data_IF_276332662238
#
_entry.id   IF_276332662238
#
_cell.length_a   1.000
_cell.length_b   1.000
_cell.length_c   1.000
_cell.angle_alpha   90.00
_cell.angle_beta   90.00
_cell.angle_gamma   90.00
#
_symmetry.space_group_name_H-M   'P 1'
#
loop_
_entity.id
_entity.type
_entity.pdbx_description
1 polymer ?
#
# COMPACT_ATOMS: atom_id res chain seq x y z
N UNK A 1 -24.11 32.41 -23.00
CA UNK A 1 -23.09 33.06 -22.10
C UNK A 1 -21.44 32.69 -22.74
N UNK A 2 -20.98 33.08 -23.81
CA UNK A 2 -19.52 33.98 -23.43
C UNK A 2 -18.40 33.09 -22.78
N UNK A 3 -17.49 32.77 -23.60
CA UNK A 3 -16.26 31.94 -23.16
C UNK A 3 -15.29 32.77 -22.74
N UNK A 4 -14.35 32.74 -22.28
CA UNK A 4 -12.74 32.76 -21.44
C UNK A 4 -11.91 31.36 -21.40
N UNK A 5 -11.09 30.88 -22.02
CA UNK A 5 -10.22 30.90 -22.70
C UNK A 5 -8.64 31.53 -22.00
N UNK A 6 -8.06 30.64 -21.57
CA UNK A 6 -6.57 31.19 -21.14
C UNK A 6 -6.42 32.16 -19.84
N UNK A 7 -5.18 31.76 -19.52
CA UNK A 7 -3.78 32.17 -19.37
C UNK A 7 -2.52 30.71 -18.73
N UNK A 8 -1.50 30.01 -19.25
CA UNK A 8 -0.72 29.97 -18.60
C UNK A 8 0.54 31.23 -18.57
N UNK A 9 1.06 31.15 -17.13
CA UNK A 9 2.01 32.43 -17.20
C UNK A 9 3.44 31.72 -16.87
N UNK A 10 4.04 31.05 -17.81
CA UNK A 10 5.49 30.93 -18.11
C UNK A 10 6.58 31.64 -17.21
N UNK A 11 7.44 30.94 -16.94
CA UNK A 11 8.98 31.02 -16.58
C UNK A 11 9.44 33.03 -16.18
N UNK A 12 10.18 32.95 -14.91
CA UNK A 12 11.28 33.42 -14.87
C UNK A 12 12.85 32.80 -14.51
N UNK A 13 13.51 33.13 -15.66
CA UNK A 13 14.71 32.44 -15.65
C UNK A 13 15.76 33.81 -15.65
N UNK A 14 16.71 33.58 -14.87
CA UNK A 14 17.90 34.17 -14.84
C UNK A 14 19.01 34.50 -14.12
N UNK A 15 19.91 33.11 -14.44
CA UNK A 15 21.24 33.94 -15.24
C UNK A 15 21.63 34.81 -13.68
N UNK A 16 23.09 34.39 -13.56
CA UNK A 16 24.31 35.18 -13.19
C UNK A 16 25.91 34.19 -12.74
N UNK A 17 26.43 34.35 -13.85
CA UNK A 17 28.11 33.83 -13.74
C UNK A 17 28.58 35.15 -13.02
N UNK A 18 29.29 33.87 -11.78
CA UNK A 18 30.01 34.03 -10.96
C UNK A 18 31.37 33.34 -10.50
N UNK A 19 32.86 33.68 -11.06
CA UNK A 19 33.99 33.50 -10.64
C UNK A 19 34.58 33.02 -9.47
N UNK A 20 35.67 32.38 -9.66
CA UNK A 20 36.25 31.99 -8.70
C UNK A 20 36.04 31.40 -6.90
N UNK A 21 37.25 30.08 -7.13
CA UNK A 21 38.65 29.98 -6.43
C UNK A 21 38.49 28.62 -6.02
N UNK A 22 39.54 27.95 -6.12
CA UNK A 22 40.08 26.58 -5.72
C UNK A 22 40.68 26.83 -4.23
N UNK A 23 40.11 25.69 -3.24
CA UNK A 23 40.78 25.22 -1.78
C UNK A 23 41.16 24.05 -2.34
N UNK A 24 42.43 23.67 -1.95
CA UNK A 24 42.92 22.26 -1.70
C UNK A 24 42.79 22.32 -0.05
N UNK A 25 42.37 21.58 0.08
CA UNK A 25 41.88 20.64 1.83
C UNK A 25 43.31 19.96 1.64
N UNK A 26 44.24 20.03 2.59
CA UNK A 26 45.60 19.42 3.28
C UNK A 26 44.84 17.57 3.28
N UNK A 27 45.90 16.87 2.85
CA UNK A 27 45.68 15.24 3.29
C UNK A 27 46.45 15.22 5.16
N UNK A 28 44.81 14.94 5.81
CA UNK A 28 45.07 15.05 6.98
C UNK A 28 45.36 13.24 7.38
N UNK A 29 46.39 13.15 8.18
CA UNK A 29 47.37 11.69 8.29
C UNK A 29 45.87 10.62 9.08
N UNK A 30 46.25 9.21 8.43
CA UNK A 30 45.51 8.43 8.67
C UNK A 30 46.24 8.00 10.32
N UNK A 31 45.98 8.13 10.97
CA UNK A 31 46.20 7.42 12.14
C UNK A 31 45.82 5.97 12.30
N UNK A 32 46.60 4.90 12.84
CA UNK A 32 46.48 3.81 12.70
C UNK A 32 45.49 3.79 14.19
N UNK A 33 44.36 3.57 14.29
CA UNK A 33 43.16 3.25 15.03
C UNK A 33 43.96 1.66 15.82
N UNK A 34 44.49 1.96 16.89
CA UNK A 34 44.49 0.77 17.88
C UNK A 34 43.71 -0.05 17.89
N UNK A 35 43.77 -1.27 17.80
CA UNK A 35 42.78 -2.74 17.71
C UNK A 35 41.90 -2.48 19.34
N UNK A 36 40.99 -2.00 19.26
CA UNK A 36 39.72 -2.23 20.07
C UNK A 36 39.46 -3.84 20.53
N UNK A 37 39.68 -4.37 22.31
CA UNK A 37 39.55 -5.20 22.72
C UNK A 37 37.53 -5.84 22.04
N UNK A 38 37.49 -7.18 21.79
CA UNK A 38 36.11 -7.52 21.20
C UNK A 38 35.17 -7.34 21.96
N UNK A 39 34.41 -6.10 21.68
CA UNK A 39 33.33 -5.70 22.50
C UNK A 39 32.38 -7.03 22.60
N UNK A 40 31.84 -7.46 23.26
CA UNK A 40 30.80 -8.74 23.80
C UNK A 40 29.47 -8.45 22.93
N UNK A 41 29.28 -8.79 21.98
CA UNK A 41 27.87 -8.33 21.37
C UNK A 41 26.82 -8.72 22.22
N UNK A 42 26.17 -7.61 23.36
CA UNK A 42 25.09 -7.87 23.92
C UNK A 42 23.71 -7.59 22.82
N UNK A 43 23.00 -8.82 23.03
CA UNK A 43 21.95 -8.55 21.74
C UNK A 43 21.55 -7.37 21.76
N UNK A 44 21.49 -6.51 21.33
CA UNK A 44 20.41 -5.50 20.95
C UNK A 44 19.04 -5.78 20.82
N UNK A 45 18.03 -5.66 22.09
CA UNK A 45 16.69 -6.49 21.83
C UNK A 45 15.86 -4.96 21.24
N UNK A 46 15.77 -5.16 20.13
CA UNK A 46 15.21 -3.75 19.09
C UNK A 46 14.02 -3.81 19.41
N UNK A 47 13.69 -2.55 19.70
CA UNK A 47 12.02 -2.25 20.06
C UNK A 47 11.09 -2.86 19.16
N UNK A 48 10.19 -3.74 19.85
CA UNK A 48 8.75 -4.20 18.69
C UNK A 48 8.75 -3.73 17.65
N UNK A 49 9.17 -4.13 16.68
CA UNK A 49 9.17 -3.98 15.49
C UNK A 49 6.74 -4.05 15.23
N UNK A 50 6.25 -3.20 15.05
CA UNK A 50 4.25 -3.53 15.11
C UNK A 50 4.97 -4.74 13.53
N UNK A 51 4.35 -5.74 13.88
CA UNK A 51 4.05 -6.66 12.70
C UNK A 51 3.09 -6.20 12.47
N UNK A 52 2.28 -6.05 11.14
CA UNK A 52 0.84 -5.85 10.65
C UNK A 52 0.12 -7.28 10.36
N UNK A 53 -0.56 -7.69 11.21
CA UNK A 53 -0.80 -8.65 11.31
C UNK A 53 -2.63 -8.11 10.33
N UNK A 54 -2.52 -9.48 9.31
CA UNK A 54 -3.90 -9.36 8.38
C UNK A 54 -4.95 -10.57 9.56
N UNK A 55 -6.31 -9.51 9.99
CA UNK A 55 -7.02 -10.13 10.49
C UNK A 55 -7.88 -11.39 9.65
N UNK A 56 -8.36 -12.24 9.86
CA UNK A 56 -9.59 -13.05 9.43
C UNK A 56 -10.88 -12.79 10.24
N UNK A 57 -11.81 -12.28 9.46
CA UNK A 57 -13.23 -12.14 9.68
C UNK A 57 -14.24 -12.76 9.59
N UNK A 58 -13.67 -13.62 8.65
CA UNK A 58 -15.14 -14.72 8.49
C UNK A 58 -14.21 -16.32 7.76
N UNK A 59 -14.54 -17.18 8.08
CA UNK A 59 -14.26 -18.74 6.99
C UNK A 59 -14.88 -19.82 6.68
N UNK A 60 -15.35 -19.58 5.38
CA UNK A 60 -16.11 -20.16 4.34
C UNK A 60 -15.77 -22.01 4.16
N UNK A 61 -15.66 -22.32 4.50
CA UNK A 61 -15.79 -23.96 4.11
C UNK A 61 -13.95 -24.62 4.98
N UNK A 62 -12.87 -24.32 3.56
CA UNK A 62 -11.84 -24.43 3.47
C UNK A 62 -11.23 -22.96 3.35
N UNK A 63 -11.85 -22.05 2.88
CA UNK A 63 -11.31 -20.31 2.95
C UNK A 63 -11.48 -19.37 3.43
N UNK A 64 -10.47 -19.13 4.37
CA UNK A 64 -10.32 -17.75 5.05
C UNK A 64 -11.38 -15.94 4.27
N UNK A 65 -11.76 -15.20 4.88
CA UNK A 65 -11.82 -14.22 4.45
C UNK A 65 -11.34 -13.11 5.36
N UNK A 66 -10.42 -12.44 4.90
CA UNK A 66 -9.51 -11.31 4.98
C UNK A 66 -9.90 -9.92 5.73
N UNK A 67 -9.39 -9.39 6.57
CA UNK A 67 -10.18 -7.90 6.39
C UNK A 67 -9.71 -7.14 5.92
N UNK A 68 -8.09 -7.20 4.90
CA UNK A 68 -7.45 -6.61 3.37
C UNK A 68 -9.21 -6.51 2.85
N UNK A 69 -8.91 -8.26 2.42
CA UNK A 69 -9.89 -8.23 1.59
C UNK A 69 -11.80 -7.51 1.16
N UNK A 70 -11.99 -7.44 2.31
CA UNK A 70 -13.25 -6.34 2.24
C UNK A 70 -12.71 -4.96 2.07
N UNK A 71 -12.09 -4.13 2.55
CA UNK A 71 -11.22 -2.94 2.53
C UNK A 71 -10.64 -3.08 1.00
N UNK A 72 -10.08 -3.74 0.40
CA UNK A 72 -9.68 -4.07 -1.03
C UNK A 72 -11.09 -4.01 -1.85
N UNK A 73 -12.07 -4.81 -1.53
CA UNK A 73 -13.43 -4.74 -2.36
C UNK A 73 -14.40 -3.71 -2.33
N UNK A 74 -14.43 -2.80 -1.21
CA UNK A 74 -14.65 -1.42 -1.20
C UNK A 74 -13.46 -0.55 -1.73
N UNK A 75 -12.80 -0.41 -1.46
CA UNK A 75 -11.86 0.39 -2.49
C UNK A 75 -12.27 0.28 -4.14
N UNK A 76 -12.48 -0.92 -4.44
CA UNK A 76 -12.53 -1.16 -6.09
C UNK A 76 -13.92 -0.61 -6.57
N UNK A 77 -14.75 -1.22 -5.50
CA UNK A 77 -16.23 -0.14 -5.72
C UNK A 77 -16.29 1.17 -5.46
N UNK A 78 -15.36 1.93 -4.71
CA UNK A 78 -15.12 3.34 -4.74
C UNK A 78 -14.38 3.61 -6.23
N UNK A 79 -13.80 3.32 -6.83
CA UNK A 79 -13.33 3.02 -8.03
C UNK A 79 -14.18 3.30 -9.26
N UNK A 80 -14.99 2.87 -8.69
CA UNK A 80 -16.25 2.59 -10.13
C UNK A 80 -17.44 3.92 -10.07
N UNK A 81 -16.92 4.79 -8.83
CA UNK A 81 -17.72 5.59 -8.39
C UNK A 81 -19.25 5.42 -7.72
N UNK A 82 -18.68 4.34 -6.72
CA UNK A 82 -19.40 4.36 -5.28
C UNK A 82 -19.21 4.88 -4.00
N UNK A 83 -20.09 5.80 -3.49
CA UNK A 83 -19.57 7.08 -2.25
C UNK A 83 -19.08 5.81 -1.11
N UNK A 84 -17.98 6.11 -0.93
CA UNK A 84 -17.27 5.07 0.33
C UNK A 84 -17.48 6.04 1.59
N UNK A 85 -17.59 5.73 2.53
CA UNK A 85 -17.56 6.51 3.93
C UNK A 85 -16.47 6.15 4.20
N UNK A 86 -16.12 6.96 5.56
CA UNK A 86 -14.70 7.36 6.51
C UNK A 86 -14.12 5.97 7.09
N UNK A 87 -13.00 5.52 7.03
CA UNK A 87 -13.19 4.18 7.99
C UNK A 87 -13.41 4.67 9.52
N UNK A 88 -13.89 3.95 10.38
CA UNK A 88 -14.69 3.89 11.48
C UNK A 88 -15.93 4.37 11.98
N UNK A 89 -16.23 5.18 10.58
CA UNK A 89 -17.90 5.50 10.76
C UNK A 89 -18.86 4.38 10.83
N UNK A 90 -20.08 4.38 11.54
CA UNK A 90 -21.20 3.93 11.72
C UNK A 90 -21.75 2.97 9.99
N UNK A 91 -21.03 3.62 9.31
CA UNK A 91 -21.68 3.80 8.02
C UNK A 91 -20.75 3.13 6.97
N UNK A 92 -19.47 3.05 7.53
CA UNK A 92 -18.66 2.00 6.84
C UNK A 92 -18.50 0.86 7.52
N UNK A 93 -19.01 0.48 8.30
CA UNK A 93 -18.83 -1.12 8.90
C UNK A 93 -20.28 -1.29 8.63
N UNK A 94 -21.61 -0.15 8.37
CA UNK A 94 -22.58 -1.39 7.75
C UNK A 94 -22.21 -1.58 5.94
N UNK A 95 -21.28 -1.35 5.63
CA UNK A 95 -20.72 -1.20 3.94
C UNK A 95 -19.87 -2.62 4.35
N UNK A 96 -18.79 -2.18 5.21
CA UNK A 96 -17.70 -3.55 5.24
C UNK A 96 -18.94 -4.73 5.67
N UNK A 97 -19.74 -4.99 6.37
CA UNK A 97 -20.57 -5.85 6.73
C UNK A 97 -21.39 -6.70 5.18
N UNK A 98 -22.17 -5.54 4.98
CA UNK A 98 -22.54 -5.68 3.28
C UNK A 98 -21.36 -6.70 2.63
N UNK A 99 -20.73 -5.71 2.70
CA UNK A 99 -19.25 -6.72 1.50
C UNK A 99 -19.06 -7.56 1.81
N UNK A 100 -19.00 -8.03 3.36
CA UNK A 100 -18.23 -9.14 3.71
C UNK A 100 -19.40 -10.30 3.55
N UNK A 101 -20.94 -10.12 3.41
CA UNK A 101 -21.55 -10.77 3.13
C UNK A 101 -21.98 -11.01 1.68
N UNK A 102 -21.42 -10.17 0.87
CA UNK A 102 -21.57 -10.32 -0.68
C UNK A 102 -20.29 -11.59 -1.17
N UNK A 103 -19.12 -11.16 -0.54
CA UNK A 103 -18.47 -12.16 -0.55
C UNK A 103 -17.89 -13.45 0.02
N UNK A 104 -18.76 -13.60 1.48
CA UNK A 104 -19.33 -15.06 1.51
C UNK A 104 -19.90 -15.56 0.85
N UNK A 105 -20.67 -14.86 0.35
CA UNK A 105 -21.91 -15.49 -1.01
C UNK A 105 -20.96 -16.20 -1.38
N UNK A 106 -19.85 -14.99 -2.74
CA UNK A 106 -19.68 -15.43 -4.03
C UNK A 106 -18.41 -16.73 -3.21
N UNK A 107 -18.35 -16.95 -2.31
CA UNK A 107 -17.49 -17.72 -1.55
C UNK A 107 -18.17 -19.44 -1.87
N UNK A 108 -19.51 -19.46 -1.45
CA UNK A 108 -20.27 -20.62 -0.79
C UNK A 108 -20.61 -21.03 -2.33
N UNK A 109 -20.77 -20.30 -3.41
CA UNK A 109 -21.00 -20.20 -5.09
C UNK A 109 -19.82 -20.67 -5.59
N UNK A 110 -18.74 -20.42 -5.57
CA UNK A 110 -17.60 -21.31 -5.93
C UNK A 110 -17.77 -22.10 -5.20
N UNK A 111 -17.34 -22.40 -4.06
CA UNK A 111 -17.57 -23.68 -3.02
C UNK A 111 -18.22 -25.08 -3.62
N UNK A 112 -19.73 -24.50 -4.32
CA UNK A 112 -20.63 -24.94 -4.76
C UNK A 112 -19.93 -25.48 -6.74
N UNK A 113 -19.74 -24.90 -7.07
CA UNK A 113 -19.07 -24.54 -8.59
C UNK A 113 -17.58 -25.77 -8.58
N UNK A 114 -16.93 -25.85 -8.06
CA UNK A 114 -16.18 -26.77 -7.49
C UNK A 114 -16.87 -28.28 -6.72
N UNK A 115 -17.40 -28.64 -5.73
CA UNK A 115 -18.40 -29.77 -5.74
C UNK A 115 -18.99 -30.13 -7.02
N UNK A 116 -19.40 -29.61 -8.16
CA UNK A 116 -20.37 -29.63 -9.27
C UNK A 116 -19.40 -29.89 -10.24
N UNK A 117 -18.30 -29.50 -10.44
CA UNK A 117 -16.52 -29.58 -11.44
C UNK A 117 -17.43 -28.65 -12.77
N UNK A 118 -17.67 -27.50 -12.27
CA UNK A 118 -17.81 -26.50 -12.93
C UNK A 118 -16.52 -25.65 -13.34
N UNK A 119 -16.60 -25.64 -14.59
CA UNK A 119 -15.01 -24.83 -15.64
C UNK A 119 -15.26 -24.44 -16.43
N UNK A 120 -14.42 -22.98 -16.15
CA UNK A 120 -14.60 -21.81 -17.67
C UNK A 120 -12.98 -22.67 -17.95
N UNK A 121 -12.95 -22.78 -19.31
CA UNK A 121 -11.54 -23.33 -20.23
C UNK A 121 -11.23 -22.11 -20.79
N UNK A 122 -9.93 -22.04 -20.84
CA UNK A 122 -9.41 -21.04 -21.31
C UNK A 122 -9.94 -19.54 -22.27
N UNK A 123 -10.43 -20.68 -23.62
CA UNK A 123 -10.77 -20.26 -24.75
C UNK A 123 -11.76 -19.71 -24.17
N UNK A 124 -12.68 -19.87 -23.52
CA UNK A 124 -13.86 -18.99 -23.11
C UNK A 124 -13.75 -17.30 -22.74
N UNK A 125 -12.42 -16.98 -22.15
CA UNK A 125 -12.23 -16.01 -21.29
C UNK A 125 -11.84 -15.27 -22.98
N UNK A 126 -12.41 -13.95 -23.16
CA UNK A 126 -11.92 -12.96 -24.06
C UNK A 126 -11.04 -11.82 -23.82
#
# INVERSE_FOLDING_TARGET
>A
MRSARQTFTAAAFAAALGLIASSASPVAAQEPSAAEPPEQVQPVIAPDSIETVDRIVAVVGDTAVLYSEIVESIVQAGAQGEEVPEIGTPEFDALARETLTNLVDSRILLQKAKETDIQVPPDQLD
#
